data_IF_070383259708
#
_entry.id   IF_070383259708
#
_cell.length_a   1.000
_cell.length_b   1.000
_cell.length_c   1.000
_cell.angle_alpha   90.00
_cell.angle_beta   90.00
_cell.angle_gamma   90.00
#
_symmetry.space_group_name_H-M   'P 1'
#
loop_
_entity.id
_entity.type
_entity.pdbx_description
1 polymer ?
#
# COMPACT_ATOMS: atom_id res chain seq x y z
N UNK A 1 -23.92 9.48 -1.34
CA UNK A 1 -22.93 10.95 -1.78
C UNK A 1 -22.41 10.68 0.04
N UNK A 2 -20.64 9.75 -0.22
CA UNK A 2 -19.75 9.79 0.61
C UNK A 2 -18.69 10.18 0.16
N UNK A 3 -18.41 11.08 0.17
CA UNK A 3 -17.02 11.87 -0.07
C UNK A 3 -16.15 11.69 1.39
N UNK A 4 -15.97 10.42 1.16
CA UNK A 4 -14.81 10.74 2.63
C UNK A 4 -13.45 11.30 2.40
N UNK A 5 -13.53 11.93 2.87
CA UNK A 5 -12.19 12.91 2.98
C UNK A 5 -11.39 12.28 4.01
N UNK A 6 -10.31 11.20 3.05
CA UNK A 6 -9.56 10.47 3.64
C UNK A 6 -8.19 10.23 2.73
N UNK A 7 -6.88 10.38 3.36
CA UNK A 7 -5.72 10.46 2.81
C UNK A 7 -5.41 9.18 2.75
N UNK A 8 -5.15 9.01 1.32
CA UNK A 8 -4.30 7.74 0.94
C UNK A 8 -3.43 7.21 1.26
N UNK A 9 -2.75 5.99 1.70
CA UNK A 9 -1.10 5.94 2.33
C UNK A 9 -1.01 4.32 1.73
N UNK A 10 0.11 3.53 1.16
CA UNK A 10 0.57 2.34 1.16
C UNK A 10 -0.06 2.11 -0.46
N UNK A 11 1.28 1.81 -1.98
CA UNK A 11 1.05 1.14 -2.76
C UNK A 11 1.47 -0.37 -2.73
N UNK A 12 0.95 -1.44 -3.31
CA UNK A 12 1.84 -2.45 -3.83
C UNK A 12 1.31 -2.17 -5.16
N UNK A 13 2.04 -1.97 -6.30
CA UNK A 13 1.64 -2.12 -7.25
C UNK A 13 2.12 -2.21 -8.36
N UNK A 14 2.07 -4.21 -8.58
CA UNK A 14 2.70 -4.70 -9.25
C UNK A 14 2.42 -4.57 -10.96
N UNK A 15 3.27 -4.21 -11.54
CA UNK A 15 2.99 -3.62 -12.92
C UNK A 15 3.81 -5.26 -14.30
N UNK A 16 3.05 -5.74 -15.19
CA UNK A 16 3.14 -6.31 -16.20
C UNK A 16 3.04 -5.60 -17.42
N UNK A 17 4.37 -4.94 -18.48
CA UNK A 17 3.87 -4.17 -19.67
C UNK A 17 3.58 -3.35 -19.36
N UNK A 18 2.57 -2.47 -19.94
CA UNK A 18 1.46 -0.68 -19.43
C UNK A 18 0.76 -1.53 -18.56
N UNK A 19 0.30 -2.37 -17.89
CA UNK A 19 -0.94 -2.33 -16.79
C UNK A 19 -0.65 -2.58 -15.52
N UNK A 20 -1.02 -1.69 -14.70
CA UNK A 20 -0.45 -1.75 -13.25
C UNK A 20 -1.15 -2.08 -12.65
N UNK A 21 -1.12 -3.30 -11.86
CA UNK A 21 -2.11 -3.71 -10.77
C UNK A 21 -2.51 -2.58 -9.06
N UNK A 22 -3.47 -2.06 -8.72
CA UNK A 22 -3.08 -1.55 -7.45
C UNK A 22 -3.78 -2.65 -7.07
N UNK A 23 -2.81 -3.00 -5.13
CA UNK A 23 -3.34 -3.60 -4.44
C UNK A 23 -3.51 -2.97 -3.26
N UNK A 24 -3.77 -3.67 -1.98
CA UNK A 24 -4.76 -2.94 -1.23
C UNK A 24 -3.65 -1.57 -0.65
N UNK A 25 -4.39 -0.66 -0.55
CA UNK A 25 -4.09 0.82 -0.12
C UNK A 25 -4.55 1.70 1.38
N UNK A 26 -3.68 1.43 2.42
CA UNK A 26 -4.46 2.08 3.58
C UNK A 26 -4.64 3.71 3.26
N UNK A 27 -5.50 4.19 4.06
CA UNK A 27 -5.54 5.68 3.80
C UNK A 27 -5.93 6.43 5.63
N UNK A 28 -5.08 6.78 6.41
CA UNK A 28 -4.61 7.51 7.24
C UNK A 28 -5.73 8.72 6.86
N UNK A 29 -6.77 9.15 7.53
CA UNK A 29 -7.30 10.18 7.76
C UNK A 29 -7.01 10.52 9.44
N UNK A 30 -6.84 12.31 9.32
CA UNK A 30 -6.39 12.76 10.40
C UNK A 30 -6.50 12.56 11.61
N UNK A 31 -7.08 11.51 11.96
CA UNK A 31 -7.37 10.88 13.61
C UNK A 31 -7.51 9.08 13.85
N UNK A 32 -7.32 8.15 12.15
CA UNK A 32 -8.47 7.09 12.05
C UNK A 32 -7.09 6.75 10.96
N UNK A 33 -6.53 5.69 11.04
CA UNK A 33 -6.20 4.69 9.50
C UNK A 33 -7.28 3.84 9.33
N UNK A 34 -7.44 3.93 8.13
CA UNK A 34 -8.54 2.56 7.35
C UNK A 34 -7.76 2.20 6.40
N UNK A 35 -7.95 0.44 6.26
CA UNK A 35 -7.55 0.10 5.11
C UNK A 35 -8.49 -0.18 3.92
N UNK A 36 -8.09 0.56 3.05
CA UNK A 36 -9.18 0.91 1.92
C UNK A 36 -8.70 0.39 0.35
N UNK A 37 -9.37 -0.91 0.02
CA UNK A 37 -8.84 -1.48 -1.57
C UNK A 37 -9.23 -0.12 -2.36
N UNK A 38 -8.23 -0.06 -3.50
CA UNK A 38 -8.34 1.09 -4.38
C UNK A 38 -7.84 0.06 -5.58
N UNK A 39 -8.88 -0.29 -6.59
CA UNK A 39 -8.61 -0.74 -7.95
C UNK A 39 -8.89 0.12 -8.96
N UNK A 40 -7.82 0.16 -9.78
CA UNK A 40 -7.83 1.04 -10.76
C UNK A 40 -7.14 0.74 -11.96
N UNK A 41 -7.16 0.72 -13.31
CA UNK A 41 -6.93 0.34 -14.59
C UNK A 41 -5.49 0.40 -15.25
N UNK A 42 -5.10 1.74 -14.45
CA UNK A 42 -3.77 1.99 -14.45
C UNK A 42 -3.82 3.01 -15.59
N UNK A 43 -5.00 3.54 -16.24
CA UNK A 43 -4.91 4.31 -17.29
C UNK A 43 -5.69 5.91 -17.30
N UNK A 44 -5.59 6.07 -16.11
CA UNK A 44 -6.86 7.61 -15.89
C UNK A 44 -7.99 7.41 -15.88
N UNK A 45 -8.83 5.87 -16.08
CA UNK A 45 -9.94 5.82 -15.95
C UNK A 45 -10.97 5.81 -14.29
N UNK A 46 -11.95 5.96 -13.91
CA UNK A 46 -12.34 5.71 -12.23
C UNK A 46 -12.10 4.81 -11.84
N UNK A 47 -10.97 5.00 -11.07
CA UNK A 47 -10.71 3.85 -9.81
C UNK A 47 -12.21 3.63 -8.66
N UNK A 48 -12.17 2.79 -8.24
CA UNK A 48 -13.23 2.36 -7.59
C UNK A 48 -12.80 1.94 -6.07
N UNK A 49 -13.28 2.23 -4.99
CA UNK A 49 -13.16 2.13 -3.80
C UNK A 49 -13.93 1.07 -3.04
N UNK A 50 -13.21 0.09 -2.30
CA UNK A 50 -13.34 -1.12 -1.42
C UNK A 50 -14.44 -1.70 -2.36
N UNK A 51 -15.67 -2.76 -1.80
CA UNK A 51 -16.36 -3.30 -2.12
C UNK A 51 -17.29 -2.38 -3.23
N UNK A 52 -17.29 -1.61 -3.69
CA UNK A 52 -17.94 -0.15 -4.93
C UNK A 52 -16.86 -1.13 -5.82
N UNK A 53 -15.71 -1.50 -5.89
CA UNK A 53 -15.49 -1.99 -6.71
C UNK A 53 -16.07 -3.51 -7.49
N UNK A 54 -16.41 -3.89 -8.54
CA UNK A 54 -16.69 -4.79 -8.81
C UNK A 54 -15.82 -5.66 -9.10
N UNK A 55 -15.71 -6.89 -8.45
CA UNK A 55 -14.57 -7.93 -8.93
C UNK A 55 -13.88 -8.29 -7.06
N UNK A 56 -13.55 -7.37 -6.27
CA UNK A 56 -13.66 -7.83 -4.96
C UNK A 56 -14.42 -9.05 -4.33
N UNK A 57 -14.00 -10.03 -3.94
CA UNK A 57 -14.78 -10.57 -3.38
C UNK A 57 -14.40 -10.93 -1.83
N UNK A 58 -15.15 -10.47 -0.59
CA UNK A 58 -15.13 -9.90 0.68
C UNK A 58 -15.45 -11.59 1.35
N UNK A 59 -14.36 -12.32 1.96
CA UNK A 59 -14.80 -13.74 2.90
C UNK A 59 -15.12 -14.01 4.30
N UNK A 60 -14.00 -12.47 4.37
CA UNK A 60 -14.42 -12.47 6.42
C UNK A 60 -15.24 -11.40 6.76
N UNK A 61 -16.11 -11.58 7.41
CA UNK A 61 -17.31 -10.96 8.05
C UNK A 61 -16.71 -9.90 9.40
N UNK A 62 -15.73 -10.48 9.71
CA UNK A 62 -15.40 -9.48 10.74
C UNK A 62 -14.09 -8.51 10.89
N UNK A 63 -13.82 -8.86 9.63
CA UNK A 63 -13.26 -7.43 9.23
C UNK A 63 -13.27 -6.93 7.96
N UNK A 64 -14.11 -5.77 7.97
CA UNK A 64 -14.16 -5.25 6.87
C UNK A 64 -13.52 -4.17 6.11
N UNK A 65 -13.47 -4.08 4.68
CA UNK A 65 -12.67 -3.19 4.15
C UNK A 65 -13.69 -1.52 4.72
N UNK A 66 -12.43 -1.01 4.78
CA UNK A 66 -12.35 0.57 5.87
C UNK A 66 -13.09 0.38 6.96
N UNK A 67 -12.50 -0.69 7.43
CA UNK A 67 -12.28 -0.78 9.24
C UNK A 67 -10.98 0.31 9.47
N UNK A 68 -11.53 0.76 10.76
CA UNK A 68 -10.70 1.74 11.40
C UNK A 68 -8.94 1.14 12.41
N UNK A 69 -8.36 1.10 12.79
CA UNK A 69 -7.05 0.52 13.35
C UNK A 69 -7.93 1.35 14.57
N UNK A 70 -7.52 0.43 15.80
CA UNK A 70 -7.31 0.86 17.05
C UNK A 70 -6.50 1.59 17.66
N UNK A 71 -4.97 1.58 17.03
CA UNK A 71 -4.08 2.27 17.68
C UNK A 71 -3.10 2.52 16.60
N UNK A 72 -2.69 3.72 16.73
CA UNK A 72 -1.92 4.78 15.52
C UNK A 72 -0.55 4.59 15.85
N UNK A 73 0.34 5.03 15.34
CA UNK A 73 1.77 5.55 15.83
C UNK A 73 1.91 6.91 16.28
N UNK A 74 2.50 7.05 16.88
CA UNK A 74 2.89 8.20 18.10
C UNK A 74 3.98 9.04 17.46
N UNK A 75 4.49 10.18 17.41
CA UNK A 75 5.30 11.14 16.82
C UNK A 75 6.48 11.23 18.19
N UNK A 76 7.83 10.02 17.60
CA UNK A 76 8.72 10.18 18.81
C UNK A 76 8.31 9.30 19.77
N UNK A 77 7.05 8.09 19.52
CA UNK A 77 6.40 7.53 20.57
C UNK A 77 6.47 6.13 20.22
N UNK A 78 5.27 5.44 20.27
CA UNK A 78 4.81 4.09 20.31
C UNK A 78 4.48 3.90 18.51
N UNK A 79 4.98 3.04 18.45
CA UNK A 79 5.45 2.41 16.83
C UNK A 79 4.26 1.76 16.61
N UNK A 80 3.01 1.88 15.68
CA UNK A 80 2.08 0.40 15.53
C UNK A 80 2.06 -0.03 13.68
N UNK A 81 2.23 -1.52 13.50
CA UNK A 81 2.15 -1.77 11.99
C UNK A 81 1.27 -2.79 11.69
N UNK A 82 1.17 -2.61 10.52
CA UNK A 82 0.44 -3.67 10.14
C UNK A 82 0.63 -4.62 8.95
N UNK A 83 0.45 -5.94 9.03
CA UNK A 83 1.11 -6.51 7.36
C UNK A 83 -0.05 -6.87 6.52
N UNK A 84 0.65 -6.53 5.64
CA UNK A 84 -0.54 -6.89 4.75
C UNK A 84 0.25 -8.15 3.68
N UNK A 85 -0.56 -8.71 3.24
CA UNK A 85 0.10 -9.88 1.81
C UNK A 85 -1.01 -10.07 0.82
N UNK A 86 -0.70 -10.14 -0.26
CA UNK A 86 -1.03 -11.18 -1.56
C UNK A 86 -0.62 -12.33 -1.89
N UNK A 87 -1.11 -13.28 -1.97
CA UNK A 87 -1.30 -14.40 -2.27
C UNK A 87 -1.71 -14.90 -3.47
N UNK A 88 -1.23 -15.23 -5.19
CA UNK A 88 -2.01 -16.05 -5.87
C UNK A 88 -1.98 -17.49 -5.29
N UNK A 89 -3.10 -18.49 -5.67
CA UNK A 89 -3.61 -19.80 -5.91
C UNK A 89 -3.39 -19.84 -6.78
N UNK A 90 -3.78 -21.96 -6.98
CA UNK A 90 -3.55 -22.34 -8.03
C UNK A 90 -4.51 -21.99 -8.85
N UNK A 91 -5.80 -21.41 -8.73
CA UNK A 91 -6.81 -21.19 -9.89
C UNK A 91 -6.82 -19.53 -10.54
N UNK A 92 -5.44 -18.98 -10.05
CA UNK A 92 -5.03 -17.70 -10.52
C UNK A 92 -5.68 -16.56 -9.63
N UNK A 93 -6.21 -16.62 -8.23
CA UNK A 93 -7.33 -15.86 -7.60
C UNK A 93 -6.50 -15.19 -6.85
N UNK A 94 -6.28 -13.88 -6.04
CA UNK A 94 -5.41 -13.39 -5.86
C UNK A 94 -5.91 -13.28 -3.98
N UNK A 95 -5.33 -14.00 -3.26
CA UNK A 95 -6.04 -13.81 -1.95
C UNK A 95 -5.25 -12.96 -1.10
N UNK A 96 -6.02 -12.10 -0.09
CA UNK A 96 -5.54 -10.81 0.43
C UNK A 96 -5.64 -11.32 1.72
N UNK A 97 -4.64 -11.44 2.64
CA UNK A 97 -4.41 -11.32 4.22
C UNK A 97 -4.11 -10.21 5.16
N UNK A 98 -4.66 -9.88 6.03
CA UNK A 98 -4.02 -9.03 6.68
C UNK A 98 -3.47 -9.30 7.97
N UNK A 99 -2.69 -8.64 9.18
CA UNK A 99 -2.12 -8.59 10.25
C UNK A 99 -1.29 -10.24 10.52
N UNK A 100 -0.34 -10.35 11.37
CA UNK A 100 0.99 -11.58 11.52
C UNK A 100 0.05 -12.58 11.51
N UNK A 101 -1.13 -12.97 11.92
CA UNK A 101 -2.18 -14.21 12.19
C UNK A 101 -2.58 -14.14 10.59
N UNK A 102 -1.98 -13.90 9.78
CA UNK A 102 -2.93 -14.82 8.19
C UNK A 102 -4.31 -14.31 8.09
N UNK A 103 -4.81 -13.62 8.66
CA UNK A 103 -6.23 -13.39 8.86
C UNK A 103 -6.49 -13.17 7.39
N UNK A 104 -7.42 -13.96 6.73
CA UNK A 104 -7.68 -13.48 4.87
C UNK A 104 -8.81 -12.05 5.37
N UNK A 105 -8.79 -11.71 3.94
CA UNK A 105 -9.98 -10.27 4.32
C UNK A 105 -10.64 -10.96 2.61
N UNK A 106 -10.52 -11.66 2.01
CA UNK A 106 -11.12 -11.80 0.80
C UNK A 106 -10.16 -11.78 -0.28
N UNK A 107 -10.90 -12.36 -1.58
CA UNK A 107 -9.73 -12.16 -2.81
C UNK A 107 -10.12 -11.63 -4.14
N UNK A 108 -9.15 -11.55 -5.09
CA UNK A 108 -9.70 -10.99 -6.34
C UNK A 108 -9.90 -11.57 -6.99
N UNK A 109 -10.80 -12.31 -7.99
CA UNK A 109 -10.83 -12.77 -9.14
C UNK A 109 -9.44 -12.93 -10.28
N UNK A 110 -8.67 -13.99 -11.06
CA UNK A 110 -8.22 -13.72 -11.50
C UNK A 110 -8.75 -12.91 -12.95
N UNK A 111 -10.12 -13.38 -13.13
CA UNK A 111 -10.22 -12.39 -14.26
C UNK A 111 -10.26 -10.89 -14.48
N UNK A 112 -10.10 -10.12 -13.66
CA UNK A 112 -9.66 -9.04 -12.71
C UNK A 112 -8.15 -8.18 -13.76
N UNK A 113 -7.42 -9.25 -13.76
CA UNK A 113 -5.42 -9.25 -13.50
C UNK A 113 -5.76 -10.16 -15.09
N UNK A 114 -6.19 -9.76 -16.24
CA UNK A 114 -5.46 -11.49 -16.98
C UNK A 114 -4.16 -10.85 -17.73
N UNK A 115 -3.36 -9.83 -17.60
CA UNK A 115 -1.72 -9.98 -17.94
C UNK A 115 -1.10 -10.61 -16.93
N UNK A 116 -1.54 -10.49 -15.25
CA UNK A 116 -0.84 -11.18 -14.58
C UNK A 116 -1.15 -12.27 -14.33
N UNK A 117 -2.83 -12.90 -14.74
CA UNK A 117 -2.45 -14.43 -15.18
C UNK A 117 -1.39 -14.78 -16.69
N UNK A 118 -0.84 -14.12 -17.31
CA UNK A 118 -0.89 -14.34 -18.05
C UNK A 118 1.29 -14.92 -18.37
N UNK A 119 2.10 -14.00 -16.97
CA UNK A 119 3.27 -14.44 -17.07
C UNK A 119 3.39 -13.40 -15.03
N UNK A 120 5.11 -13.47 -14.98
CA UNK A 120 5.56 -13.04 -13.67
C UNK A 120 5.40 -11.14 -13.94
N UNK A 121 5.34 -10.91 -12.91
CA UNK A 121 5.28 -9.24 -12.45
C UNK A 121 6.42 -8.80 -13.11
N UNK A 122 6.98 -8.16 -13.86
CA UNK A 122 8.30 -6.92 -14.17
C UNK A 122 8.34 -6.31 -13.45
N UNK A 123 7.23 -5.56 -12.79
CA UNK A 123 7.68 -4.41 -11.90
C UNK A 123 6.95 -4.57 -11.02
N UNK A 124 7.13 -3.86 -9.57
CA UNK A 124 6.63 -3.51 -8.54
C UNK A 124 6.91 -2.39 -7.95
N UNK A 125 5.99 -1.50 -7.88
CA UNK A 125 5.85 -0.34 -6.92
C UNK A 125 5.82 -0.44 -4.99
N UNK A 126 6.22 0.13 -4.54
CA UNK A 126 5.47 0.29 -3.13
C UNK A 126 5.86 1.63 -2.79
N UNK A 127 4.85 2.20 -1.64
CA UNK A 127 4.80 3.31 -1.52
C UNK A 127 3.47 4.26 -0.73
N UNK A 128 3.50 5.43 -1.08
CA UNK A 128 2.06 6.52 -0.59
C UNK A 128 1.77 7.05 -1.63
N UNK A 129 0.28 7.04 -2.01
CA UNK A 129 -0.49 8.11 -2.51
C UNK A 129 -0.66 8.84 -1.73
N UNK A 130 -1.08 10.15 -2.11
CA UNK A 130 -2.35 11.04 -1.42
C UNK A 130 -3.70 11.67 -2.07
N UNK A 131 -4.46 12.36 -1.58
CA UNK A 131 -5.98 12.58 -2.77
C UNK A 131 -6.04 13.86 -2.05
N UNK A 132 -6.31 14.99 -3.09
CA UNK A 132 -6.98 16.17 -2.83
C UNK A 132 -7.80 16.68 -3.62
N UNK A 133 -9.14 16.85 -3.35
CA UNK A 133 -10.18 17.63 -4.38
C UNK A 133 -9.99 18.63 -4.56
N UNK A 134 -8.81 19.41 -4.02
CA UNK A 134 -8.40 20.74 -3.75
C UNK A 134 -7.05 20.84 -4.30
N UNK A 135 -6.46 22.29 -4.32
CA UNK A 135 -5.12 22.68 -4.31
C UNK A 135 -4.25 22.08 -3.13
N UNK A 136 -4.90 21.83 -2.06
CA UNK A 136 -4.24 21.48 -0.53
C UNK A 136 -3.60 20.23 -0.68
N UNK A 137 -2.99 19.86 -0.46
CA UNK A 137 -2.66 18.08 -0.81
C UNK A 137 -2.55 18.06 1.06
N UNK A 138 -3.02 16.56 1.71
CA UNK A 138 -2.52 16.49 3.38
C UNK A 138 -0.98 15.94 3.58
N UNK A 139 -0.96 16.13 4.81
CA UNK A 139 -0.10 15.22 5.35
C UNK A 139 0.16 13.52 5.19
N UNK A 140 0.96 13.40 4.55
CA UNK A 140 1.45 11.93 4.12
C UNK A 140 2.73 11.35 5.56
N UNK A 141 1.82 10.13 5.65
CA UNK A 141 2.95 9.10 6.92
C UNK A 141 2.23 10.09 8.15
N UNK A 142 3.71 10.40 8.70
CA UNK A 142 3.37 11.13 10.12
C UNK A 142 3.43 12.60 10.05
N UNK A 143 3.14 12.75 8.69
CA UNK A 143 3.18 14.17 8.01
C UNK A 143 4.85 14.95 8.41
N UNK A 144 5.70 14.17 8.18
CA UNK A 144 7.17 14.60 8.87
C UNK A 144 7.95 14.01 7.50
N UNK A 145 8.89 14.59 7.18
CA UNK A 145 9.76 14.19 5.99
C UNK A 145 10.83 13.07 5.99
N UNK A 146 10.52 11.93 5.76
CA UNK A 146 11.51 10.85 5.73
C UNK A 146 12.88 10.58 6.58
N UNK A 147 13.86 11.82 6.29
CA UNK A 147 14.99 12.26 7.32
C UNK A 147 14.84 12.06 8.68
N UNK A 148 13.42 12.66 8.92
CA UNK A 148 13.70 12.68 10.49
C UNK A 148 13.49 10.68 10.93
N UNK A 149 13.39 10.15 10.40
CA UNK A 149 13.57 8.37 10.25
C UNK A 149 12.76 7.80 11.58
N UNK A 150 12.73 6.99 12.16
CA UNK A 150 12.54 5.94 13.32
C UNK A 150 12.04 6.57 13.91
N UNK A 151 10.39 6.36 14.49
CA UNK A 151 9.72 6.44 15.22
C UNK A 151 9.18 8.14 14.97
N UNK A 152 9.96 8.75 13.96
CA UNK A 152 9.36 10.19 13.90
C UNK A 152 8.61 10.33 11.85
N UNK A 153 9.29 9.46 11.49
CA UNK A 153 8.61 9.45 9.68
C UNK A 153 7.43 8.09 9.54
N UNK A 154 6.78 8.37 8.58
CA UNK A 154 6.08 7.03 7.99
C UNK A 154 7.18 6.05 7.85
N UNK A 155 6.62 4.71 8.12
CA UNK A 155 7.67 3.64 7.32
C UNK A 155 6.91 2.03 6.53
N UNK A 156 7.92 1.91 5.71
CA UNK A 156 7.18 0.56 5.04
C UNK A 156 8.60 -0.52 5.98
N UNK A 157 8.27 -1.63 6.31
CA UNK A 157 9.39 -2.64 6.54
C UNK A 157 8.81 -3.70 6.20
N UNK A 158 9.80 -5.24 6.31
CA UNK A 158 9.35 -6.17 5.65
C UNK A 158 8.86 -6.22 4.26
N UNK A 159 9.63 -5.71 3.55
CA UNK A 159 8.82 -5.52 2.31
C UNK A 159 9.39 -6.99 1.00
N UNK A 160 8.61 -7.82 0.94
CA UNK A 160 8.73 -9.10 -0.12
C UNK A 160 8.03 -9.09 -0.99
N UNK A 161 9.08 -9.87 -2.22
CA UNK A 161 8.49 -10.11 -3.46
C UNK A 161 8.15 -11.75 -3.37
N UNK A 162 7.22 -12.23 -4.38
CA UNK A 162 6.94 -13.63 -4.72
C UNK A 162 7.98 -13.96 -5.79
N UNK A 163 8.71 -14.82 -5.66
CA UNK A 163 10.20 -15.35 -6.61
C UNK A 163 9.23 -16.23 -7.70
N UNK A 164 10.28 -16.73 -8.74
CA UNK A 164 9.32 -17.63 -9.64
C UNK A 164 9.14 -19.12 -8.83
N UNK A 165 9.66 -19.32 -7.98
CA UNK A 165 9.89 -20.86 -6.97
C UNK A 165 8.28 -20.25 -6.34
N UNK A 166 7.56 -19.41 -6.58
CA UNK A 166 6.35 -18.99 -5.41
C UNK A 166 7.00 -19.04 -3.89
N UNK A 167 8.31 -18.29 -3.69
CA UNK A 167 8.50 -18.21 -2.20
C UNK A 167 8.91 -16.65 -2.09
N UNK A 168 8.50 -16.17 -0.79
CA UNK A 168 8.93 -14.71 -0.67
C UNK A 168 9.99 -15.05 -0.10
N UNK A 169 10.87 -13.90 -1.02
CA UNK A 169 11.83 -13.34 -0.44
C UNK A 169 12.23 -11.65 -0.74
N UNK A 170 13.25 -11.25 0.31
CA UNK A 170 13.30 -9.49 0.64
C UNK A 170 13.48 -8.39 -1.03
N UNK A 171 12.29 -7.67 -1.08
CA UNK A 171 12.45 -6.60 -2.39
C UNK A 171 13.52 -6.47 -2.54
N UNK A 172 13.92 -6.37 -3.59
CA UNK A 172 15.48 -5.63 -4.29
C UNK A 172 15.48 -4.54 -4.30
N UNK A 173 17.45 -4.36 -4.37
CA UNK A 173 17.77 -2.94 -3.93
C UNK A 173 17.99 -2.20 -4.76
N UNK A 174 17.61 -2.90 -5.96
CA UNK A 174 17.94 -1.76 -7.30
C UNK A 174 16.45 -0.74 -7.54
N UNK A 175 15.78 -0.32 -7.02
CA UNK A 175 14.87 0.59 -6.65
C UNK A 175 15.22 2.14 -6.86
N UNK A 176 13.70 2.42 -8.13
CA UNK A 176 13.35 4.11 -7.83
C UNK A 176 12.97 4.62 -6.63
N UNK A 177 12.83 6.05 -6.16
CA UNK A 177 12.46 6.47 -5.49
C UNK A 177 11.17 7.85 -6.30
N UNK A 178 10.63 7.71 -6.33
CA UNK A 178 8.93 8.71 -7.44
C UNK A 178 8.49 9.59 -6.11
N UNK A 179 8.78 10.96 -6.67
CA UNK A 179 7.41 11.55 -5.49
C UNK A 179 6.57 12.28 -6.61
N UNK A 180 5.07 12.79 -7.11
CA UNK A 180 4.84 13.53 -7.88
C UNK A 180 5.26 15.29 -7.68
N UNK A 181 5.34 15.19 -5.80
CA UNK A 181 5.23 16.17 -5.48
C UNK A 181 6.31 16.63 -4.39
N UNK A 182 7.68 16.63 -5.02
CA UNK A 182 9.02 16.51 -3.81
C UNK A 182 9.47 17.38 -2.82
N UNK A 183 8.65 18.60 -3.05
CA UNK A 183 8.18 19.62 -2.01
C UNK A 183 7.78 19.08 -1.08
N UNK A 184 6.37 18.60 -1.48
CA UNK A 184 5.51 17.90 -0.18
C UNK A 184 5.58 17.27 0.60
N UNK A 185 6.22 15.69 -0.42
CA UNK A 185 6.83 14.51 -0.01
C UNK A 185 7.83 13.59 -0.61
N UNK A 186 8.50 12.93 0.44
CA UNK A 186 9.74 12.32 0.10
C UNK A 186 9.75 10.89 0.37
N UNK A 187 10.07 10.09 -0.54
CA UNK A 187 10.86 8.69 -0.04
C UNK A 187 12.67 8.73 0.13
N UNK A 188 12.85 7.91 1.62
CA UNK A 188 13.77 7.59 2.14
C UNK A 188 14.25 6.45 1.68
N UNK A 189 15.32 5.74 1.25
CA UNK A 189 15.31 4.26 0.79
C UNK A 189 16.32 4.13 0.26
N UNK A 190 16.74 3.45 2.34
CA UNK A 190 18.18 3.46 2.51
C UNK A 190 19.31 2.07 1.24
N UNK A 191 18.20 1.36 0.72
CA UNK A 191 18.57 0.30 0.17
C UNK A 191 19.52 -0.81 0.33
N UNK A 192 19.17 -1.30 1.70
CA UNK A 192 20.06 -2.16 2.74
C UNK A 192 18.40 -3.08 3.14
N UNK A 193 18.78 -4.15 3.31
CA UNK A 193 18.50 -5.51 4.04
C UNK A 193 18.33 -5.22 5.54
N UNK A 194 18.12 -5.29 6.71
CA UNK A 194 18.12 -5.39 7.84
C UNK A 194 17.67 -6.49 8.49
N UNK A 195 18.31 -7.00 9.70
CA UNK A 195 17.62 -8.11 10.17
C UNK A 195 16.47 -8.08 10.12
N UNK A 196 15.71 -9.13 10.36
CA UNK A 196 14.23 -9.53 10.80
C UNK A 196 13.69 -9.17 11.69
N UNK A 197 13.16 -8.65 12.84
CA UNK A 197 11.82 -8.40 11.80
C UNK A 197 11.58 -7.06 11.13
N UNK A 198 12.61 -6.07 10.77
CA UNK A 198 12.69 -4.82 9.65
C UNK A 198 12.96 -5.43 8.55
N UNK A 199 13.70 -6.02 8.44
CA UNK A 199 14.11 -6.65 6.67
C UNK A 199 14.79 -4.82 5.40
N UNK A 200 13.61 -5.46 4.31
CA UNK A 200 13.63 -4.69 3.79
C UNK A 200 12.74 -3.45 3.84
N UNK A 201 13.09 -2.32 4.25
CA UNK A 201 12.69 -1.54 4.82
C UNK A 201 13.10 0.22 3.94
N UNK A 202 11.82 1.38 3.84
CA UNK A 202 11.82 2.32 3.70
C UNK A 202 11.45 3.64 4.83
N UNK A 203 11.90 4.95 4.64
CA UNK A 203 10.84 5.71 5.05
C UNK A 203 9.88 7.15 4.25
N UNK A 204 8.94 7.21 3.99
CA UNK A 204 8.44 8.11 3.64
C UNK A 204 7.27 9.25 4.06
N UNK A 205 6.92 10.11 3.32
CA UNK A 205 5.51 11.09 4.00
C UNK A 205 6.03 12.49 3.81
N UNK A 206 4.99 13.46 4.71
CA UNK A 206 5.49 15.02 4.11
C UNK A 206 4.78 15.70 4.96
N UNK A 207 4.59 16.97 5.03
CA UNK A 207 3.53 17.76 5.80
C UNK A 207 2.45 17.98 5.23
N UNK A 208 2.07 17.86 3.39
CA UNK A 208 1.51 18.13 2.71
C UNK A 208 1.75 19.47 2.38
N UNK A 209 0.74 20.27 1.90
CA UNK A 209 0.75 21.74 1.49
C UNK A 209 0.13 22.39 0.15
N UNK A 210 0.36 23.11 -0.59
CA UNK A 210 0.05 22.95 -1.92
C UNK A 210 0.62 22.25 -2.82
N UNK A 211 -1.00 22.21 -3.32
CA UNK A 211 -0.70 21.29 -5.13
C UNK A 211 -1.68 21.76 -5.93
#
# INVERSE_FOLDING_TARGET
>A
MDKSDGYKIQDINPTIGNQTLSLPKFIMSYNSVYLQLVMGDGYGGKGCYNTLCQGYVQTNPNIPLGFSFQHTSTYDGDQWSATLQTIQDASGNWWLFFDDDNKILGYFPKDLFPILGSGPATRVDWGGETYSPTNVCPPMGSGHFPDEGARKAGFMRGIKVMNQARQPENAPLNTANVADIPQNYRVLDSRVISPEPVGRSFFYGGPGGNC
#
